data_IF_695710069085
#
_entry.id   IF_695710069085
#
_cell.length_a   1.000
_cell.length_b   1.000
_cell.length_c   1.000
_cell.angle_alpha   90.00
_cell.angle_beta   90.00
_cell.angle_gamma   90.00
#
_symmetry.space_group_name_H-M   'P 1'
#
loop_
_entity.id
_entity.type
_entity.pdbx_description
1 polymer ?
#
# COMPACT_ATOMS: atom_id res chain seq x y z
N UNK A 1 69.75 -12.83 -38.25
CA UNK A 1 68.63 -12.58 -38.02
C UNK A 1 68.40 -11.00 -37.66
N UNK A 2 67.87 -9.77 -38.47
CA UNK A 2 68.27 -8.84 -38.57
C UNK A 2 67.05 -8.03 -37.16
N UNK A 3 67.40 -6.83 -36.70
CA UNK A 3 67.07 -6.23 -35.41
C UNK A 3 65.31 -5.83 -36.00
N UNK A 4 64.81 -5.74 -37.06
CA UNK A 4 63.49 -5.95 -36.95
C UNK A 4 62.59 -6.82 -36.95
N UNK A 5 63.19 -7.60 -36.81
CA UNK A 5 62.70 -9.32 -36.69
C UNK A 5 62.49 -9.55 -35.18
N UNK A 6 63.48 -8.49 -34.17
CA UNK A 6 63.32 -8.97 -32.51
C UNK A 6 62.22 -7.78 -31.92
N UNK A 7 62.00 -6.72 -32.91
CA UNK A 7 60.90 -5.62 -32.52
C UNK A 7 59.73 -6.24 -32.72
N UNK A 8 59.54 -6.89 -33.61
CA UNK A 8 57.86 -7.63 -34.48
C UNK A 8 57.75 -8.73 -33.37
N UNK A 9 58.60 -9.37 -32.75
CA UNK A 9 58.69 -10.57 -31.58
C UNK A 9 58.28 -9.93 -30.36
N UNK A 10 58.76 -8.42 -29.66
CA UNK A 10 58.57 -8.39 -28.66
C UNK A 10 57.23 -7.86 -28.14
N UNK A 11 56.48 -7.02 -29.71
CA UNK A 11 55.12 -6.44 -29.81
C UNK A 11 54.33 -7.66 -29.94
N UNK A 12 53.96 -8.60 -30.49
CA UNK A 12 53.13 -9.71 -30.22
C UNK A 12 53.37 -10.34 -28.39
N UNK A 13 53.95 -10.59 -28.10
CA UNK A 13 53.91 -11.05 -26.57
C UNK A 13 54.07 -9.68 -25.58
N UNK A 14 54.05 -8.63 -26.06
CA UNK A 14 53.05 -7.79 -25.09
C UNK A 14 51.79 -7.12 -25.64
N UNK A 15 51.02 -8.19 -26.81
CA UNK A 15 49.85 -7.86 -27.12
C UNK A 15 49.14 -9.30 -26.39
N UNK A 16 49.58 -9.95 -26.48
CA UNK A 16 49.41 -11.63 -26.08
C UNK A 16 49.00 -11.21 -24.27
N UNK A 17 50.35 -10.58 -23.63
CA UNK A 17 49.93 -10.51 -22.28
C UNK A 17 49.20 -9.72 -21.97
N UNK A 18 48.62 -8.85 -22.94
CA UNK A 18 47.71 -7.25 -22.28
C UNK A 18 46.18 -8.09 -22.64
N UNK A 19 46.06 -8.87 -23.87
CA UNK A 19 44.75 -9.38 -24.12
C UNK A 19 44.24 -11.23 -22.85
N UNK A 20 45.51 -11.47 -22.58
CA UNK A 20 45.22 -12.25 -21.20
C UNK A 20 45.23 -12.11 -20.46
N UNK A 21 45.66 -10.27 -19.78
CA UNK A 21 45.33 -9.95 -18.36
C UNK A 21 44.07 -8.98 -18.57
N UNK A 22 43.44 -8.92 -19.54
CA UNK A 22 41.57 -8.28 -20.17
C UNK A 22 41.04 -9.42 -19.72
N UNK A 23 41.20 -10.65 -20.37
CA UNK A 23 40.17 -11.80 -20.19
C UNK A 23 40.00 -12.17 -19.07
N UNK A 24 41.17 -12.44 -18.21
CA UNK A 24 41.20 -12.55 -16.55
C UNK A 24 40.31 -11.26 -15.92
N UNK A 25 40.50 -9.84 -15.97
CA UNK A 25 39.83 -9.30 -15.45
C UNK A 25 38.17 -9.36 -15.45
N UNK A 26 38.08 -9.52 -17.35
CA UNK A 26 36.35 -9.57 -16.85
C UNK A 26 36.03 -11.00 -16.57
N UNK A 27 36.81 -11.81 -16.50
CA UNK A 27 36.18 -13.32 -16.09
C UNK A 27 35.90 -13.24 -14.25
N UNK A 28 37.03 -12.05 -14.30
CA UNK A 28 37.06 -11.82 -12.39
C UNK A 28 35.66 -10.73 -12.31
N UNK A 29 35.18 -10.25 -13.07
CA UNK A 29 34.15 -9.35 -13.16
C UNK A 29 32.73 -9.63 -12.94
N UNK A 30 32.63 -11.21 -14.66
CA UNK A 30 31.76 -11.27 -14.66
C UNK A 30 31.76 -12.69 -13.04
N UNK A 31 32.20 -13.17 -12.74
CA UNK A 31 32.22 -14.00 -11.59
C UNK A 31 31.81 -13.34 -10.43
N UNK A 32 32.47 -12.16 -10.11
CA UNK A 32 31.61 -11.00 -9.09
C UNK A 32 30.57 -10.70 -9.22
N UNK A 33 29.87 -10.40 -9.89
CA UNK A 33 28.85 -9.75 -10.43
C UNK A 33 27.69 -11.22 -10.43
N UNK A 34 28.11 -12.53 -10.72
CA UNK A 34 26.96 -13.52 -11.09
C UNK A 34 27.17 -14.68 -9.13
N UNK A 35 28.60 -13.82 -8.36
CA UNK A 35 28.39 -14.29 -6.93
C UNK A 35 27.31 -13.54 -5.95
N UNK A 36 27.40 -12.66 -6.91
CA UNK A 36 26.40 -10.93 -5.48
C UNK A 36 25.03 -11.38 -6.22
N UNK A 37 24.58 -12.05 -7.24
CA UNK A 37 22.84 -12.16 -7.53
C UNK A 37 22.71 -13.50 -7.31
N UNK A 38 23.32 -14.00 -6.26
CA UNK A 38 22.81 -15.44 -5.00
C UNK A 38 21.85 -14.41 -4.31
N UNK A 39 20.72 -14.38 -5.01
CA UNK A 39 19.34 -13.81 -4.46
C UNK A 39 19.51 -14.86 -2.56
N UNK A 40 19.35 -14.38 -2.18
CA UNK A 40 18.79 -14.86 -1.02
C UNK A 40 17.22 -15.50 -1.66
N UNK A 41 17.02 -17.13 -1.71
CA UNK A 41 16.29 -17.30 -2.32
C UNK A 41 14.69 -16.85 -0.84
N UNK A 42 13.65 -16.26 -1.23
CA UNK A 42 12.81 -15.73 -0.54
C UNK A 42 12.52 -16.61 0.62
N UNK A 43 12.68 -15.98 2.05
CA UNK A 43 12.20 -17.01 2.76
C UNK A 43 11.63 -17.70 2.66
N UNK A 44 10.95 -18.47 3.13
CA UNK A 44 9.80 -19.48 3.58
C UNK A 44 8.76 -18.77 3.95
N UNK A 45 7.84 -18.43 2.77
CA UNK A 45 6.79 -17.93 3.13
C UNK A 45 6.09 -18.14 4.97
N UNK A 46 6.10 -16.74 5.53
CA UNK A 46 6.27 -17.11 7.04
C UNK A 46 4.33 -17.27 6.93
N UNK A 47 3.91 -17.18 7.96
CA UNK A 47 2.56 -17.26 7.77
C UNK A 47 1.82 -15.87 7.62
N UNK A 48 0.67 -15.88 6.74
CA UNK A 48 0.11 -14.53 6.17
C UNK A 48 -0.16 -13.62 7.54
N UNK A 49 1.31 -13.24 7.57
CA UNK A 49 0.76 -11.80 8.38
C UNK A 49 0.34 -10.35 8.17
N UNK A 50 -0.17 -9.65 9.07
CA UNK A 50 -0.57 -8.45 8.76
C UNK A 50 -0.11 -7.70 7.53
N UNK A 51 -0.34 -7.58 6.51
CA UNK A 51 0.25 -6.23 5.62
C UNK A 51 0.04 -4.56 6.08
N UNK A 52 -0.63 -4.24 7.13
CA UNK A 52 -0.51 -3.05 8.08
C UNK A 52 0.60 -3.24 9.48
N UNK A 53 1.33 -1.72 8.63
CA UNK A 53 2.31 -1.25 9.76
C UNK A 53 1.71 -0.45 10.77
N UNK A 54 1.64 -1.11 12.22
CA UNK A 54 0.84 -0.33 13.02
C UNK A 54 2.07 0.77 14.08
N UNK A 55 1.55 1.62 13.77
CA UNK A 55 1.73 2.54 15.44
C UNK A 55 1.22 2.13 16.62
N UNK A 56 1.42 1.64 17.32
CA UNK A 56 1.03 0.83 18.61
C UNK A 56 0.86 1.82 19.21
N UNK A 57 -0.43 2.26 20.07
CA UNK A 57 -0.86 2.89 21.08
C UNK A 57 -0.48 2.66 22.37
N UNK A 58 -1.73 3.28 23.44
CA UNK A 58 -2.66 4.42 23.31
C UNK A 58 -2.03 5.77 23.08
N UNK A 59 -0.87 5.70 23.42
CA UNK A 59 -0.08 7.35 23.62
C UNK A 59 0.20 7.54 22.59
N UNK A 60 -0.04 8.73 21.37
CA UNK A 60 0.97 8.88 20.10
C UNK A 60 1.56 10.45 20.19
N UNK A 61 2.46 10.60 19.96
CA UNK A 61 2.99 11.86 19.79
C UNK A 61 3.48 11.79 17.63
N UNK A 62 2.77 12.72 16.97
CA UNK A 62 3.01 13.09 15.99
C UNK A 62 3.32 15.05 16.03
N UNK A 63 4.28 14.83 14.96
CA UNK A 63 3.96 16.07 14.25
C UNK A 63 4.01 16.25 12.67
N UNK A 64 3.76 17.68 12.32
CA UNK A 64 3.42 17.72 10.85
C UNK A 64 4.94 18.05 10.31
N UNK A 65 4.97 17.40 9.01
CA UNK A 65 6.10 17.98 8.48
C UNK A 65 6.03 18.35 6.68
N UNK A 66 6.73 18.80 5.98
CA UNK A 66 6.88 19.14 4.62
C UNK A 66 7.46 18.38 3.59
N UNK A 67 7.11 17.67 2.81
CA UNK A 67 8.35 17.10 2.25
C UNK A 67 7.61 16.67 0.40
N UNK A 68 8.34 15.87 -0.22
CA UNK A 68 7.79 15.23 -1.30
C UNK A 68 7.38 13.50 -1.61
N UNK A 69 6.51 13.05 -2.49
CA UNK A 69 6.38 11.97 -2.79
C UNK A 69 6.64 11.62 -4.13
N UNK A 70 7.35 10.60 -4.59
CA UNK A 70 7.63 10.33 -5.77
C UNK A 70 6.25 9.82 -6.35
N UNK A 71 6.50 9.75 -8.17
CA UNK A 71 5.00 9.43 -8.71
C UNK A 71 6.05 8.26 -9.52
N UNK A 72 5.00 7.20 -10.41
CA UNK A 72 5.90 6.24 -11.15
C UNK A 72 6.49 6.80 -12.63
N UNK A 73 5.88 8.02 -12.85
CA UNK A 73 6.14 8.56 -13.92
C UNK A 73 7.58 9.59 -14.22
N UNK A 74 7.92 9.76 -13.25
CA UNK A 74 9.42 10.08 -12.86
C UNK A 74 9.24 11.51 -11.96
N UNK A 75 7.88 12.14 -11.61
CA UNK A 75 7.53 13.03 -11.52
C UNK A 75 7.43 13.38 -9.96
N UNK A 76 7.41 14.51 -9.16
CA UNK A 76 7.51 14.72 -7.42
C UNK A 76 6.55 15.44 -7.29
N UNK A 77 5.68 15.22 -6.40
CA UNK A 77 4.73 16.32 -5.58
C UNK A 77 4.92 16.95 -4.13
N UNK A 78 5.11 17.99 -4.13
CA UNK A 78 5.09 18.77 -2.32
C UNK A 78 3.83 18.10 -1.94
N UNK A 79 4.05 17.32 -0.59
CA UNK A 79 3.10 17.66 0.13
C UNK A 79 3.02 17.92 2.12
N UNK A 80 2.05 17.73 2.50
CA UNK A 80 2.04 17.58 4.17
C UNK A 80 2.22 16.68 4.38
N UNK A 81 2.49 15.89 5.27
CA UNK A 81 2.00 14.56 6.14
C UNK A 81 2.08 14.88 7.72
N UNK A 82 1.59 13.97 8.55
CA UNK A 82 1.60 13.76 9.74
C UNK A 82 2.63 12.37 10.07
N UNK A 83 3.70 12.55 10.82
CA UNK A 83 5.14 11.88 10.97
C UNK A 83 4.81 11.54 12.44
N UNK A 84 5.49 10.61 12.89
CA UNK A 84 5.34 10.40 14.51
C UNK A 84 6.87 11.49 15.00
N UNK A 85 6.64 12.00 15.96
CA UNK A 85 7.84 13.14 16.58
C UNK A 85 9.39 12.92 15.93
N UNK A 86 9.36 11.48 16.29
CA UNK A 86 10.90 11.18 15.76
C UNK A 86 11.43 11.08 14.27
N UNK A 87 9.91 11.03 13.46
CA UNK A 87 9.79 10.12 11.89
C UNK A 87 10.72 11.38 11.20
N UNK A 88 11.12 11.13 9.83
CA UNK A 88 10.86 11.81 8.53
C UNK A 88 9.56 12.13 8.44
N UNK A 89 9.71 13.08 7.01
CA UNK A 89 8.00 13.38 6.73
C UNK A 89 7.94 11.90 6.01
N UNK A 90 6.63 11.42 6.22
CA UNK A 90 5.89 10.63 5.33
C UNK A 90 3.99 10.83 4.65
N UNK A 91 3.73 10.47 3.49
CA UNK A 91 2.79 10.60 3.69
C UNK A 91 1.88 8.99 3.08
N UNK A 92 1.18 8.24 3.05
CA UNK A 92 0.11 9.03 4.46
C UNK A 92 0.46 8.46 5.17
N UNK A 93 -0.07 9.52 7.05
CA UNK A 93 0.32 9.62 8.28
C UNK A 93 0.68 8.11 8.69
N UNK A 94 0.96 7.67 10.12
CA UNK A 94 1.37 6.34 10.52
C UNK A 94 -0.07 5.70 10.53
N UNK A 95 -0.21 4.59 10.40
CA UNK A 95 -1.47 3.77 10.63
C UNK A 95 -1.38 3.65 12.40
N UNK A 96 -2.50 4.51 13.28
CA UNK A 96 -2.40 4.43 14.59
C UNK A 96 -3.78 3.03 14.70
N UNK A 97 -2.55 2.44 16.09
CA UNK A 97 -3.32 1.15 16.00
C UNK A 97 -3.71 0.84 17.63
N UNK A 98 -4.67 1.20 18.06
CA UNK A 98 -5.39 0.69 19.81
C UNK A 98 -6.20 -0.39 19.85
N UNK A 99 -6.21 -0.64 20.99
CA UNK A 99 -7.69 -1.90 21.19
C UNK A 99 -8.72 -1.33 21.98
N UNK A 100 -9.69 -1.63 21.89
CA UNK A 100 -11.01 -1.55 22.38
C UNK A 100 -11.01 -1.11 24.17
N UNK A 101 -11.84 0.21 24.39
CA UNK A 101 -11.78 0.58 25.71
C UNK A 101 -10.60 1.37 26.23
N UNK A 102 -9.84 1.54 25.37
CA UNK A 102 -8.47 2.11 25.77
C UNK A 102 -8.94 3.82 25.76
N UNK A 103 -8.25 4.53 26.63
CA UNK A 103 -7.97 5.76 26.67
C UNK A 103 -6.85 6.61 25.86
N UNK A 104 -7.16 6.51 24.57
CA UNK A 104 -6.28 7.04 23.64
C UNK A 104 -5.94 8.49 23.56
N UNK A 105 -4.61 8.74 23.67
CA UNK A 105 -4.04 10.60 23.87
C UNK A 105 -3.17 10.41 22.76
N UNK A 106 -3.34 11.70 21.67
CA UNK A 106 -2.33 12.00 20.56
C UNK A 106 -1.90 13.28 20.71
N UNK A 107 -0.69 13.68 20.71
CA UNK A 107 0.08 14.69 20.84
C UNK A 107 0.52 15.02 19.17
N UNK A 108 -0.33 16.58 19.03
CA UNK A 108 -0.14 16.75 17.59
C UNK A 108 1.06 18.07 17.90
N UNK A 109 2.57 18.12 17.25
CA UNK A 109 3.13 19.45 17.28
C UNK A 109 3.39 19.66 16.07
N UNK A 110 3.07 21.06 15.75
CA UNK A 110 3.10 21.79 14.49
C UNK A 110 4.73 22.70 14.77
N UNK A 111 5.60 22.15 14.17
CA UNK A 111 7.33 22.22 14.04
C UNK A 111 7.06 23.72 13.33
N UNK A 112 8.07 25.13 14.38
CA UNK A 112 7.70 26.22 13.74
C UNK A 112 8.97 26.24 12.30
N UNK A 113 9.48 25.66 12.54
CA UNK A 113 10.85 25.29 11.12
C UNK A 113 10.01 23.99 10.85
N UNK A 114 10.00 23.46 9.45
CA UNK A 114 9.87 22.10 8.60
C UNK A 114 8.54 21.63 8.98
N UNK A 115 7.46 22.36 9.84
CA UNK A 115 6.23 22.08 10.10
C UNK A 115 5.34 22.84 8.44
N UNK A 116 3.87 22.60 8.82
CA UNK A 116 3.10 22.99 8.07
C UNK A 116 3.14 24.97 8.21
N UNK A 117 3.41 25.57 7.32
CA UNK A 117 3.08 27.20 7.87
C UNK A 117 2.40 27.92 8.23
N UNK A 118 1.25 27.11 8.69
CA UNK A 118 -0.23 27.53 9.21
C UNK A 118 -0.91 26.86 10.20
N UNK A 119 -1.67 27.17 11.00
CA UNK A 119 -2.28 26.51 12.09
C UNK A 119 -2.84 24.85 11.70
N UNK A 120 -3.17 23.63 12.37
CA UNK A 120 -3.20 22.60 12.02
C UNK A 120 -3.76 22.01 13.31
N UNK A 121 -4.50 20.96 12.79
CA UNK A 121 -5.57 20.29 14.38
C UNK A 121 -5.85 18.13 13.50
N UNK A 122 -5.66 17.94 14.15
CA UNK A 122 -6.57 16.26 13.73
C UNK A 122 -8.00 16.51 14.81
N UNK A 123 -8.70 15.77 13.86
CA UNK A 123 -10.16 15.36 13.90
C UNK A 123 -9.76 13.69 13.95
N UNK A 124 -11.10 13.26 14.33
CA UNK A 124 -11.05 11.92 14.53
C UNK A 124 -12.17 11.37 14.15
N UNK A 125 -13.13 11.24 12.68
CA UNK A 125 -14.29 11.04 12.62
C UNK A 125 -14.69 9.61 13.20
N UNK A 126 -15.76 9.25 13.65
CA UNK A 126 -16.41 8.27 14.10
C UNK A 126 -16.03 8.14 15.55
N UNK A 127 -15.06 8.57 16.34
CA UNK A 127 -14.86 8.98 17.62
C UNK A 127 -15.66 9.97 18.72
N UNK A 128 -16.18 9.63 19.58
CA UNK A 128 -17.21 10.24 20.57
C UNK A 128 -16.26 11.09 21.88
N UNK A 129 -16.45 12.55 22.03
CA UNK A 129 -15.88 12.58 23.07
C UNK A 129 -14.57 13.12 23.15
N UNK A 130 -14.06 13.52 21.70
CA UNK A 130 -12.72 13.64 21.98
C UNK A 130 -12.28 15.57 22.71
N UNK A 131 -11.63 15.19 23.78
CA UNK A 131 -11.36 16.54 24.09
C UNK A 131 -9.52 16.75 23.40
N UNK A 132 -9.89 18.22 23.46
CA UNK A 132 -8.47 18.70 22.88
C UNK A 132 -7.87 19.66 24.04
N UNK A 133 -6.29 19.42 24.57
CA UNK A 133 -5.61 20.85 25.18
C UNK A 133 -4.36 21.18 24.34
N UNK A 134 -4.51 22.35 24.18
CA UNK A 134 -3.58 22.88 23.97
C UNK A 134 -2.31 23.97 24.87
N UNK A 135 -1.13 23.79 23.90
CA UNK A 135 0.07 24.49 24.54
C UNK A 135 -0.45 26.06 24.86
N UNK A 136 0.24 27.03 25.23
CA UNK A 136 0.04 28.13 25.43
C UNK A 136 -0.32 28.88 24.41
N UNK A 137 0.52 28.71 23.39
CA UNK A 137 -0.01 29.88 22.07
C UNK A 137 -1.20 28.63 20.94
N UNK A 138 -1.88 27.76 21.70
CA UNK A 138 -2.64 27.03 20.67
C UNK A 138 -4.04 28.05 20.75
N UNK A 139 -4.88 27.73 19.74
CA UNK A 139 -6.06 28.17 19.33
C UNK A 139 -7.37 27.66 19.40
N UNK A 140 -8.43 28.35 19.58
CA UNK A 140 -9.57 27.48 19.67
C UNK A 140 -9.88 27.48 17.85
N UNK A 141 -10.31 26.52 16.95
CA UNK A 141 -10.72 26.40 15.61
C UNK A 141 -12.43 26.12 15.92
N UNK A 142 -12.72 25.76 14.08
CA UNK A 142 -13.94 25.59 14.00
C UNK A 142 -14.52 23.97 14.50
N UNK A 143 -13.85 23.23 14.50
CA UNK A 143 -14.14 21.55 14.94
C UNK A 143 -13.53 21.34 16.03
N UNK A 144 -12.24 21.78 16.08
CA UNK A 144 -11.22 21.53 17.34
C UNK A 144 -10.14 22.48 18.02
N UNK A 145 -9.37 22.01 18.84
CA UNK A 145 -8.26 23.37 18.96
C UNK A 145 -7.40 22.82 17.96
N UNK A 146 -6.40 23.88 17.34
CA UNK A 146 -5.31 24.11 16.47
C UNK A 146 -3.99 24.21 17.22
N UNK A 147 -3.06 23.93 16.37
CA UNK A 147 -1.70 23.53 16.49
C UNK A 147 -1.26 25.02 15.54
N UNK A 148 -1.02 26.30 16.13
CA UNK A 148 -0.09 27.15 14.77
C UNK A 148 1.39 26.70 15.17
N UNK A 149 2.34 27.53 14.34
CA UNK A 149 3.23 26.71 13.83
C UNK A 149 4.43 27.32 15.20
N UNK A 150 5.30 26.36 15.99
CA UNK A 150 5.43 26.14 17.12
C UNK A 150 4.95 25.54 18.51
N UNK A 151 3.50 25.58 17.90
CA UNK A 151 2.69 24.86 19.20
C UNK A 151 2.23 23.55 19.21
N UNK A 152 1.43 23.25 20.18
CA UNK A 152 1.18 21.97 19.78
C UNK A 152 -0.55 21.66 20.75
N UNK A 153 -1.59 20.19 20.55
CA UNK A 153 -2.30 19.91 20.86
C UNK A 153 -2.20 18.74 21.36
N UNK A 154 -2.96 18.47 22.36
CA UNK A 154 -3.62 16.85 22.91
C UNK A 154 -4.75 16.78 23.04
N UNK A 155 -5.10 15.17 21.89
CA UNK A 155 -6.59 15.56 21.68
C UNK A 155 -6.22 14.13 22.69
N UNK A 156 -7.75 13.23 23.26
CA UNK A 156 -7.86 12.28 24.41
C UNK A 156 -9.23 12.04 24.16
N UNK A 157 -9.43 10.69 23.96
CA UNK A 157 -10.80 10.32 23.54
C UNK A 157 -10.96 7.90 24.32
N UNK A 158 -12.01 7.74 24.30
CA UNK A 158 -12.05 6.23 24.66
C UNK A 158 -12.34 5.98 23.46
N UNK A 159 -11.18 5.03 22.58
CA UNK A 159 -11.89 4.27 21.86
C UNK A 159 -13.14 2.71 22.02
N UNK A 160 -14.34 3.33 22.04
CA UNK A 160 -15.14 2.26 22.78
C UNK A 160 -15.37 1.12 21.52
N UNK A 161 -15.32 1.54 20.24
CA UNK A 161 -16.31 0.75 19.05
C UNK A 161 -14.68 0.24 18.28
N UNK A 162 -14.74 -1.45 17.97
CA UNK A 162 -13.62 -1.94 16.86
C UNK A 162 -14.01 -1.22 15.62
N UNK A 163 -12.58 -0.74 14.72
CA UNK A 163 -12.94 -1.01 13.24
C UNK A 163 -12.28 -0.07 13.05
N UNK A 164 -12.55 0.35 11.17
CA UNK A 164 -11.63 0.89 10.65
C UNK A 164 -12.05 2.62 10.43
N UNK A 165 -11.00 3.57 10.78
CA UNK A 165 -11.97 5.41 11.10
C UNK A 165 -10.43 6.04 10.42
N UNK A 166 -10.72 6.90 9.81
CA UNK A 166 -10.08 8.04 9.31
C UNK A 166 -9.56 9.28 10.23
N UNK A 167 -8.68 9.64 10.57
CA UNK A 167 -8.28 10.72 11.37
C UNK A 167 -7.42 12.02 10.47
N UNK A 168 -7.73 13.43 10.42
CA UNK A 168 -7.54 13.97 10.04
C UNK A 168 -7.09 15.51 9.66
N UNK A 169 -7.01 16.60 9.18
CA UNK A 169 -6.88 17.65 9.73
C UNK A 169 -8.53 18.49 9.75
N UNK A 170 -8.59 18.86 10.90
CA UNK A 170 -9.62 19.41 11.13
C UNK A 170 -9.54 21.20 10.50
N UNK A 171 -8.57 21.79 10.51
CA UNK A 171 -8.08 22.90 10.05
C UNK A 171 -8.31 22.95 8.63
N UNK A 172 -9.74 23.47 7.90
CA UNK A 172 -9.23 23.98 6.16
C UNK A 172 -9.16 22.72 5.93
N UNK A 173 -10.08 21.69 6.03
CA UNK A 173 -10.00 20.51 5.33
C UNK A 173 -9.80 20.55 4.36
N UNK A 174 -10.44 20.60 3.50
CA UNK A 174 -10.51 21.26 2.07
C UNK A 174 -9.40 21.48 1.39
N UNK A 175 -8.21 21.79 1.81
CA UNK A 175 -6.88 21.87 1.61
C UNK A 175 -5.91 20.77 2.30
N UNK A 176 -5.66 21.37 3.89
CA UNK A 176 -4.96 19.91 4.42
C UNK A 176 -5.02 18.63 4.20
N UNK A 177 -6.32 18.31 4.22
CA UNK A 177 -6.96 16.95 3.93
C UNK A 177 -6.11 16.65 2.46
N UNK A 178 -6.32 17.68 1.05
CA UNK A 178 -5.55 17.42 0.13
C UNK A 178 -4.19 17.40 0.14
N UNK A 179 -3.41 18.37 0.98
CA UNK A 179 -2.28 18.25 1.02
C UNK A 179 -1.54 17.39 1.42
N UNK A 180 -2.34 16.13 2.34
CA UNK A 180 -2.00 14.76 2.84
C UNK A 180 -2.03 15.03 4.66
N UNK A 181 -2.78 15.91 4.95
CA UNK A 181 -3.05 15.26 6.33
C UNK A 181 -3.92 14.84 6.83
N UNK A 182 -3.77 13.31 6.63
CA UNK A 182 -4.51 12.28 6.98
C UNK A 182 -3.83 10.73 7.16
N UNK A 183 -4.66 10.03 8.12
CA UNK A 183 -4.36 8.61 8.08
C UNK A 183 -5.35 8.11 8.56
N UNK A 184 -5.10 6.21 8.98
CA UNK A 184 -6.05 6.20 9.55
C UNK A 184 -5.71 5.68 11.22
N UNK A 185 -7.06 5.32 11.54
CA UNK A 185 -6.97 4.76 12.90
C UNK A 185 -7.73 3.20 12.97
N UNK A 186 -7.18 2.21 13.67
CA UNK A 186 -7.10 0.78 13.89
C UNK A 186 -7.51 0.75 15.58
N UNK A 187 -9.02 0.63 15.19
CA UNK A 187 -9.37 0.37 16.84
C UNK A 187 -9.57 -1.53 16.81
N UNK A 188 -9.02 -2.21 17.33
CA UNK A 188 -8.89 -4.04 17.76
C UNK A 188 -9.76 -3.56 18.92
N UNK A 189 -10.89 -5.33 18.36
CA UNK A 189 -11.91 -5.92 19.22
C UNK A 189 -10.90 -6.07 20.55
N UNK A 190 -12.09 -6.08 21.41
CA UNK A 190 -11.52 -7.05 22.58
C UNK A 190 -11.57 -8.68 22.66
N UNK A 191 -12.41 -8.78 21.60
CA UNK A 191 -12.56 -10.51 21.12
C UNK A 191 -10.91 -10.75 20.40
N UNK A 192 -10.30 -10.00 20.57
CA UNK A 192 -8.72 -10.19 19.91
C UNK A 192 -8.37 -9.53 18.46
N UNK A 193 -6.60 -9.60 18.20
CA UNK A 193 -6.00 -8.88 17.51
C UNK A 193 -6.71 -9.62 15.73
N UNK A 194 -6.78 -11.18 16.02
CA UNK A 194 -6.95 -11.90 14.89
C UNK A 194 -8.56 -11.28 14.02
N UNK A 195 -9.31 -10.74 15.06
CA UNK A 195 -10.74 -10.80 14.56
C UNK A 195 -11.04 -9.05 14.33
N UNK A 196 -11.87 -8.88 13.21
CA UNK A 196 -12.05 -7.21 12.49
C UNK A 196 -12.90 -6.66 13.76
N UNK A 197 -14.22 -7.61 14.48
CA UNK A 197 -15.10 -6.85 15.32
C UNK A 197 -15.29 -7.86 16.49
N UNK A 198 -16.32 -7.81 17.73
CA UNK A 198 -16.34 -8.63 18.30
C UNK A 198 -17.07 -9.85 17.71
N UNK A 199 -17.01 -10.30 16.85
CA UNK A 199 -17.98 -11.31 16.26
C UNK A 199 -17.11 -12.35 15.58
N UNK A 200 -17.05 -13.71 16.36
CA UNK A 200 -16.38 -14.78 15.44
C UNK A 200 -16.29 -15.21 14.03
N UNK A 201 -17.47 -14.37 13.48
CA UNK A 201 -17.20 -14.56 11.85
C UNK A 201 -16.75 -13.62 11.59
N UNK A 202 -15.85 -12.78 11.82
CA UNK A 202 -15.04 -11.87 11.28
C UNK A 202 -13.51 -12.10 11.70
N UNK A 203 -13.38 -13.59 11.92
CA UNK A 203 -12.14 -14.17 12.02
C UNK A 203 -11.56 -14.14 10.39
N UNK A 204 -9.78 -13.49 10.44
CA UNK A 204 -9.04 -13.57 9.62
C UNK A 204 -7.98 -13.84 9.64
N UNK A 205 -7.10 -14.50 8.62
CA UNK A 205 -5.81 -15.08 8.71
C UNK A 205 -4.55 -14.07 8.43
N UNK A 206 -4.84 -13.02 7.68
CA UNK A 206 -4.28 -11.98 7.18
C UNK A 206 -5.09 -10.45 7.20
N UNK A 207 -4.46 -9.13 7.24
CA UNK A 207 -5.30 -8.33 7.03
C UNK A 207 -4.40 -6.67 6.32
N UNK A 208 -4.72 -6.47 5.26
CA UNK A 208 -4.87 -5.07 4.14
C UNK A 208 -5.36 -3.98 3.92
N UNK A 209 -4.47 -2.64 4.20
CA UNK A 209 -5.54 -1.72 4.05
C UNK A 209 -5.34 -1.22 2.46
N UNK A 210 -6.29 -0.48 2.34
CA UNK A 210 -6.15 0.24 0.75
C UNK A 210 -7.04 1.58 1.25
N UNK A 211 -5.90 2.74 1.64
CA UNK A 211 -6.50 4.12 1.87
C UNK A 211 -6.69 5.06 0.28
N UNK A 212 -7.13 5.35 0.25
CA UNK A 212 -7.87 5.75 -1.30
C UNK A 212 -7.25 7.78 -1.01
N UNK A 213 -7.26 7.95 -1.86
CA UNK A 213 -6.81 9.42 -2.32
C UNK A 213 -6.68 9.52 -3.85
N UNK A 214 -7.04 10.93 -4.20
CA UNK A 214 -6.39 11.53 -5.50
C UNK A 214 -4.95 12.64 -4.82
N UNK A 215 -4.29 13.06 -5.79
CA UNK A 215 -3.68 14.71 -5.68
C UNK A 215 -3.83 15.48 -7.13
N UNK A 216 -3.48 16.73 -6.79
CA UNK A 216 -3.93 17.80 -7.90
C UNK A 216 -2.35 18.78 -7.82
N UNK A 217 -1.68 18.10 -8.58
CA UNK A 217 -0.28 19.30 -8.39
C UNK A 217 -0.58 20.15 -8.70
N UNK A 218 -0.73 20.97 -9.50
CA UNK A 218 -1.21 21.78 -9.75
C UNK A 218 -1.63 23.05 -7.88
N UNK A 219 -2.65 22.31 -7.63
CA UNK A 219 -2.63 22.38 -6.19
C UNK A 219 -1.66 22.69 -4.96
N UNK A 220 -1.15 21.87 -5.30
CA UNK A 220 0.26 21.58 -4.25
C UNK A 220 1.38 22.41 -4.21
N UNK A 221 1.86 22.46 -5.98
CA UNK A 221 2.71 23.66 -6.21
C UNK A 221 2.61 25.20 -5.92
N UNK A 222 1.15 25.43 -6.18
CA UNK A 222 0.59 26.49 -5.57
C UNK A 222 0.83 26.75 -3.92
N UNK A 223 0.92 26.16 -3.56
CA UNK A 223 0.78 26.01 -2.04
C UNK A 223 2.01 25.87 -1.65
N UNK A 224 3.03 25.39 -2.08
CA UNK A 224 4.50 25.48 -2.06
C UNK A 224 5.11 26.75 -2.30
N UNK A 225 4.63 27.28 -3.16
CA UNK A 225 4.82 28.74 -3.48
C UNK A 225 4.34 29.66 -2.77
N UNK A 226 3.35 29.26 -1.72
CA UNK A 226 2.14 30.52 -1.03
C UNK A 226 1.72 31.22 -2.02
N UNK A 227 1.42 30.44 -3.26
CA UNK A 227 0.23 31.36 -4.27
C UNK A 227 -0.97 30.60 -3.79
N UNK A 228 -2.48 31.79 -4.28
CA UNK A 228 -3.45 31.03 -4.11
C UNK A 228 -3.88 30.04 -5.17
N UNK A 229 -4.89 29.60 -4.62
CA UNK A 229 -5.53 28.43 -5.38
C UNK A 229 -7.09 28.25 -5.07
N UNK A 230 -7.50 28.19 -5.98
CA UNK A 230 -9.01 27.49 -6.08
C UNK A 230 -9.51 25.85 -6.11
N UNK A 231 -9.79 26.01 -4.63
CA UNK A 231 -10.06 24.00 -4.63
C UNK A 231 -11.29 23.97 -5.16
N UNK A 232 -12.47 24.22 -5.80
CA UNK A 232 -13.56 23.94 -6.66
C UNK A 232 -13.27 23.87 -8.60
N UNK A 233 -11.77 24.66 -8.30
CA UNK A 233 -11.22 24.31 -10.21
C UNK A 233 -10.25 23.10 -9.88
N UNK A 234 -10.04 22.37 -9.09
CA UNK A 234 -9.01 21.27 -8.66
C UNK A 234 -9.08 20.19 -9.73
N UNK A 235 -8.21 19.58 -10.31
CA UNK A 235 -7.86 18.74 -11.31
C UNK A 235 -6.57 18.11 -10.96
N UNK A 236 -7.48 16.83 -10.14
CA UNK A 236 -6.45 15.83 -9.78
C UNK A 236 -5.75 14.89 -11.10
N UNK A 237 -4.81 14.77 -10.80
CA UNK A 237 -3.50 13.92 -11.87
C UNK A 237 -3.40 12.49 -11.32
N UNK A 238 -3.06 12.43 -10.19
CA UNK A 238 -2.52 11.17 -9.59
C UNK A 238 -3.65 10.57 -8.14
N UNK A 239 -3.79 9.61 -8.24
CA UNK A 239 -4.62 8.59 -7.91
C UNK A 239 -3.86 7.62 -6.78
N UNK A 240 -3.73 7.83 -5.76
CA UNK A 240 -2.95 6.46 -4.95
C UNK A 240 -4.09 5.57 -3.73
N UNK A 241 -3.23 4.47 -3.71
CA UNK A 241 -3.38 3.76 -2.60
C UNK A 241 -2.98 4.06 -1.45
N UNK A 242 -2.64 3.84 -0.31
CA UNK A 242 -1.68 3.88 0.61
C UNK A 242 -0.76 5.23 0.49
N UNK A 243 -1.06 6.24 -0.28
CA UNK A 243 -0.08 7.67 -0.49
C UNK A 243 0.82 7.04 -1.96
N UNK A 244 0.57 6.05 -2.47
CA UNK A 244 1.89 5.36 -3.68
C UNK A 244 0.37 5.13 -4.84
N UNK A 245 0.80 5.69 -6.56
CA UNK A 245 0.63 5.16 -7.75
C UNK A 245 0.78 3.56 -7.86
N UNK A 246 -0.02 3.18 -8.50
CA UNK A 246 0.49 1.56 -9.36
C UNK A 246 1.50 2.23 -10.80
N UNK A 247 2.32 1.61 -10.36
CA UNK A 247 3.02 0.30 -10.15
C UNK A 247 3.44 0.20 -9.09
N UNK A 248 3.97 1.71 -8.55
CA UNK A 248 4.91 1.74 -7.02
C UNK A 248 4.04 1.25 -5.82
N UNK A 249 2.93 1.04 -5.60
CA UNK A 249 1.96 0.55 -4.61
C UNK A 249 2.13 -0.93 -4.52
N UNK A 250 2.76 -1.65 -5.18
CA UNK A 250 3.32 -3.10 -4.99
C UNK A 250 4.23 -3.47 -4.59
N UNK A 251 5.40 -2.89 -4.57
CA UNK A 251 6.19 -2.55 -3.32
C UNK A 251 5.85 -2.71 -2.13
N UNK A 252 6.96 -3.36 -1.67
CA UNK A 252 6.83 -4.17 -0.06
C UNK A 252 6.89 -2.82 0.67
N UNK A 253 6.32 -2.81 1.91
CA UNK A 253 6.37 -2.15 2.96
C UNK A 253 7.52 -1.04 3.32
N UNK A 254 7.50 0.03 3.12
CA UNK A 254 9.76 0.53 3.79
C UNK A 254 10.68 0.40 2.27
N UNK A 255 9.99 0.56 1.37
CA UNK A 255 10.98 0.34 -0.32
C UNK A 255 11.54 1.35 0.00
N UNK A 256 13.26 1.00 -0.09
CA UNK A 256 14.35 2.12 0.69
C UNK A 256 14.48 2.88 -1.05
N UNK A 257 13.37 3.00 -2.09
CA UNK A 257 13.44 3.91 -2.97
C UNK A 257 12.05 4.66 -3.01
N UNK A 258 11.09 4.54 -2.25
CA UNK A 258 9.79 5.11 -1.71
C UNK A 258 9.97 5.61 -0.08
N UNK A 259 10.82 6.43 0.40
CA UNK A 259 11.02 6.86 1.89
C UNK A 259 9.92 7.43 2.24
N UNK A 260 9.81 8.53 1.35
CA UNK A 260 8.38 9.14 2.01
C UNK A 260 7.18 8.41 1.73
N UNK A 261 7.10 7.48 1.33
CA UNK A 261 5.57 6.55 0.98
C UNK A 261 5.67 5.13 1.71
N UNK A 262 6.13 5.16 2.84
CA UNK A 262 6.04 3.80 3.61
C UNK A 262 4.97 2.36 3.22
N UNK A 263 4.08 2.47 2.71
CA UNK A 263 3.02 1.58 2.79
C UNK A 263 2.90 1.32 1.39
N UNK A 264 3.08 -0.06 0.87
CA UNK A 264 2.50 -0.97 0.53
C UNK A 264 1.29 -1.68 -0.05
N UNK A 265 0.55 -1.66 -1.09
CA UNK A 265 -0.92 -2.71 -0.54
C UNK A 265 -1.03 -3.84 -1.77
N UNK A 266 0.00 -4.31 -2.04
CA UNK A 266 0.27 -6.03 -2.06
C UNK A 266 -0.66 -6.98 -1.48
N UNK A 267 -1.41 -7.64 -1.77
CA UNK A 267 -2.49 -8.09 -1.09
C UNK A 267 -1.88 -9.75 -1.62
N UNK A 268 -1.57 -10.92 -0.25
CA UNK A 268 -1.85 -11.76 -0.43
C UNK A 268 -2.30 -12.79 0.07
N UNK A 269 -3.08 -13.71 -1.02
CA UNK A 269 -4.35 -14.55 -0.64
C UNK A 269 -3.56 -16.01 -0.71
N UNK A 270 -4.30 -16.96 -0.13
CA UNK A 270 -4.25 -18.53 -0.45
C UNK A 270 -5.71 -19.22 -0.93
N UNK A 271 -5.48 -19.79 -1.44
CA UNK A 271 -6.79 -20.11 -2.08
C UNK A 271 -7.43 -21.06 -0.54
N UNK A 272 -8.58 -20.73 -0.45
CA UNK A 272 -9.27 -21.21 0.74
C UNK A 272 -9.35 -22.77 0.62
N UNK A 273 -8.86 -23.40 2.07
CA UNK A 273 -9.09 -25.01 2.01
C UNK A 273 -10.06 -25.30 3.42
N UNK A 274 -10.84 -25.54 3.25
CA UNK A 274 -11.51 -25.86 4.91
C UNK A 274 -10.70 -26.59 6.02
N UNK A 275 -9.74 -27.19 5.69
CA UNK A 275 -9.07 -28.05 6.77
C UNK A 275 -7.37 -26.91 6.63
N UNK A 276 -6.98 -26.30 5.55
CA UNK A 276 -5.33 -26.23 5.82
C UNK A 276 -5.66 -24.78 5.71
N UNK A 277 -6.53 -24.28 4.98
CA UNK A 277 -6.69 -22.26 4.90
C UNK A 277 -8.31 -21.99 5.28
N UNK A 278 -9.01 -22.39 6.15
CA UNK A 278 -10.46 -21.78 6.43
C UNK A 278 -10.63 -20.78 6.50
N UNK A 279 -9.75 -19.40 6.73
CA UNK A 279 -10.28 -18.30 6.62
C UNK A 279 -10.12 -17.30 6.03
N UNK A 280 -10.98 -16.21 5.70
CA UNK A 280 -10.58 -14.99 4.81
C UNK A 280 -9.76 -14.02 5.59
N UNK A 281 -9.01 -13.14 4.48
CA UNK A 281 -8.20 -12.13 4.86
C UNK A 281 -9.27 -10.80 4.74
N UNK A 282 -8.96 -9.99 5.51
CA UNK A 282 -9.58 -8.99 5.89
C UNK A 282 -8.73 -7.90 5.04
N UNK A 283 -9.71 -7.28 4.17
CA UNK A 283 -9.28 -5.92 3.67
C UNK A 283 -9.99 -4.14 4.19
N UNK A 284 -9.41 -3.85 4.63
CA UNK A 284 -9.93 -2.61 5.72
C UNK A 284 -9.73 -1.32 3.88
N UNK A 285 -11.00 -0.81 3.52
CA UNK A 285 -10.89 0.57 2.54
C UNK A 285 -11.25 1.58 3.45
N UNK A 286 -10.89 2.81 3.15
CA UNK A 286 -10.59 4.04 3.74
C UNK A 286 -10.49 4.94 2.49
N UNK A 287 -11.30 6.35 2.27
CA UNK A 287 -11.09 6.87 1.50
C UNK A 287 -10.92 8.48 1.94
N UNK A 288 -9.53 9.14 2.03
CA UNK A 288 -9.46 10.46 2.23
C UNK A 288 -9.23 11.31 1.47
N UNK A 289 -9.34 10.58 0.16
CA UNK A 289 -9.74 12.02 -0.69
C UNK A 289 -11.08 12.51 -0.92
N UNK A 290 -10.92 13.38 -1.73
CA UNK A 290 -12.32 14.32 -1.76
C UNK A 290 -13.54 13.86 -3.19
N UNK A 291 -12.94 12.82 -3.73
CA UNK A 291 -13.68 11.96 -4.85
C UNK A 291 -14.30 10.97 -3.97
N UNK A 292 -14.99 9.94 -4.88
CA UNK A 292 -15.69 9.18 -4.73
C UNK A 292 -14.95 7.88 -5.92
N UNK A 293 -14.34 6.82 -5.03
CA UNK A 293 -13.65 5.99 -5.72
C UNK A 293 -14.12 4.40 -5.73
N UNK A 294 -14.94 4.18 -7.14
CA UNK A 294 -15.19 2.74 -7.13
C UNK A 294 -14.51 1.58 -7.34
N UNK A 295 -14.01 1.20 -6.35
CA UNK A 295 -12.94 0.15 -6.23
C UNK A 295 -13.35 -1.20 -6.43
N UNK A 296 -12.88 -2.14 -7.35
CA UNK A 296 -13.13 -2.88 -7.98
C UNK A 296 -12.26 -4.32 -7.68
N UNK A 297 -12.12 -5.30 -6.74
CA UNK A 297 -11.54 -6.63 -7.05
C UNK A 297 -11.60 -7.24 -8.22
N UNK A 298 -10.60 -7.73 -8.65
CA UNK A 298 -10.79 -9.03 -9.54
C UNK A 298 -10.64 -10.61 -8.80
N UNK A 299 -10.96 -11.23 -9.20
CA UNK A 299 -10.94 -12.90 -8.69
C UNK A 299 -12.38 -13.43 -8.04
N UNK A 300 -12.48 -12.93 -6.79
CA UNK A 300 -13.71 -12.88 -6.44
C UNK A 300 -14.37 -11.65 -5.69
N UNK A 301 -15.60 -11.52 -5.63
CA UNK A 301 -16.39 -10.94 -4.55
C UNK A 301 -15.97 -10.78 -3.34
N UNK A 302 -15.93 -9.73 -2.76
CA UNK A 302 -15.94 -9.72 -0.89
C UNK A 302 -17.10 -9.37 -0.35
N UNK A 303 -17.10 -9.61 0.76
CA UNK A 303 -18.56 -9.86 1.63
C UNK A 303 -17.51 -8.27 2.77
N UNK A 304 -18.91 -7.31 2.65
CA UNK A 304 -19.02 -6.12 3.20
C UNK A 304 -19.67 -6.44 4.61
N UNK A 305 -18.58 -6.55 5.89
CA UNK A 305 -18.97 -6.67 6.95
C UNK A 305 -19.14 -5.93 7.65
N UNK A 306 -18.76 -4.38 7.42
CA UNK A 306 -18.78 -3.28 8.34
C UNK A 306 -18.86 -1.93 7.48
N UNK A 307 -19.07 -1.01 7.96
CA UNK A 307 -18.59 0.43 7.23
C UNK A 307 -19.23 1.37 8.15
N UNK A 308 -17.87 2.38 8.57
CA UNK A 308 -17.83 3.72 9.01
C UNK A 308 -17.55 3.22 10.81
N UNK A 309 -16.90 2.22 10.72
CA UNK A 309 -16.42 1.56 12.20
C UNK A 309 -17.48 0.51 12.57
N UNK A 310 -18.96 0.42 11.90
CA UNK A 310 -19.91 -0.24 12.32
C UNK A 310 -20.00 -1.66 11.67
N UNK A 311 -19.68 -2.39 12.50
CA UNK A 311 -20.42 -3.84 11.69
C UNK A 311 -21.74 -4.09 11.34
N UNK A 312 -22.18 -4.81 10.65
CA UNK A 312 -23.93 -4.55 9.82
C UNK A 312 -24.40 -5.58 10.27
N UNK A 313 -25.36 -5.17 11.29
CA UNK A 313 -25.82 -6.13 11.88
C UNK A 313 -27.14 -5.61 11.76
N UNK A 314 -28.58 -6.20 11.69
CA UNK A 314 -29.63 -5.88 11.84
C UNK A 314 -30.25 -5.61 12.90
N UNK A 315 -31.28 -5.24 13.33
CA UNK A 315 -31.93 -4.65 14.68
C UNK A 315 -32.42 -5.78 15.72
N UNK A 316 -31.78 -7.27 15.17
CA UNK A 316 -32.18 -8.32 15.73
C UNK A 316 -30.67 -9.25 16.06
N UNK A 317 -29.95 -8.19 15.71
CA UNK A 317 -28.45 -8.81 15.86
C UNK A 317 -28.35 -9.81 14.43
N UNK A 318 -28.76 -9.87 13.74
CA UNK A 318 -28.70 -11.29 12.46
C UNK A 318 -28.07 -10.46 11.45
N UNK A 319 -27.12 -10.80 10.83
CA UNK A 319 -25.94 -10.67 9.76
C UNK A 319 -26.48 -10.25 8.53
N UNK A 320 -26.46 -8.72 8.07
CA UNK A 320 -26.78 -8.39 6.85
C UNK A 320 -25.64 -7.95 6.25
N UNK A 321 -24.61 -8.50 6.04
CA UNK A 321 -23.30 -8.31 5.57
C UNK A 321 -23.94 -9.36 4.04
N UNK A 322 -23.27 -8.44 2.91
CA UNK A 322 -23.77 -8.64 1.61
C UNK A 322 -22.65 -8.98 0.67
N UNK A 323 -22.29 -10.04 0.03
CA UNK A 323 -21.12 -9.75 -1.38
C UNK A 323 -21.30 -8.63 -2.32
N UNK A 324 -20.21 -8.30 -2.63
CA UNK A 324 -20.34 -6.74 -3.60
C UNK A 324 -18.76 -7.27 -4.77
N UNK A 325 -19.36 -6.70 -5.75
CA UNK A 325 -17.93 -6.95 -6.59
C UNK A 325 -16.95 -5.79 -6.98
N UNK A 326 -17.67 -4.42 -6.62
CA UNK A 326 -17.67 -3.04 -6.48
C UNK A 326 -17.86 -2.04 -5.63
N UNK A 327 -16.99 -1.51 -4.04
CA UNK A 327 -17.78 -0.93 -3.83
C UNK A 327 -17.43 0.41 -3.84
N UNK A 328 -18.18 1.34 -4.08
CA UNK A 328 -17.53 2.99 -4.30
C UNK A 328 -17.56 3.45 -2.67
N UNK A 329 -16.52 3.80 -2.13
CA UNK A 329 -15.73 4.23 -1.47
C UNK A 329 -16.20 5.86 -1.61
N UNK A 330 -17.12 6.66 -0.54
CA UNK A 330 -17.27 7.80 -0.69
C UNK A 330 -16.00 8.89 0.14
N UNK A 331 -16.22 9.73 -0.11
CA UNK A 331 -15.17 10.78 0.66
C UNK A 331 -15.12 10.25 2.21
N UNK A 332 -14.07 10.44 2.78
CA UNK A 332 -14.39 10.12 4.37
C UNK A 332 -15.43 8.85 4.86
N UNK A 333 -15.53 8.22 3.79
CA UNK A 333 -15.91 6.75 4.22
C UNK A 333 -15.26 5.28 4.55
N UNK A 334 -15.13 4.32 5.36
CA UNK A 334 -14.47 3.53 5.59
C UNK A 334 -15.47 2.13 4.97
N UNK A 335 -14.99 0.76 5.15
CA UNK A 335 -15.49 -0.30 4.79
C UNK A 335 -14.68 -1.46 5.09
N UNK A 336 -14.99 -2.40 6.04
CA UNK A 336 -14.46 -3.65 6.35
C UNK A 336 -14.80 -4.85 5.62
N UNK A 337 -13.77 -5.37 4.95
CA UNK A 337 -14.86 -6.76 3.70
C UNK A 337 -13.62 -7.55 4.45
N UNK A 338 -14.38 -9.26 3.94
CA UNK A 338 -13.64 -10.03 3.78
C UNK A 338 -13.65 -11.00 2.60
N UNK A 339 -12.60 -10.94 1.86
CA UNK A 339 -11.88 -11.83 1.02
C UNK A 339 -11.86 -13.07 1.39
N UNK A 340 -12.06 -13.75 0.64
CA UNK A 340 -11.74 -15.54 0.29
C UNK A 340 -11.80 -15.85 -1.13
N UNK A 341 -10.60 -16.45 -1.52
CA UNK A 341 -10.51 -16.99 -2.89
C UNK A 341 -11.15 -18.56 -3.21
N UNK A 342 -12.32 -18.75 -3.61
CA UNK A 342 -12.48 -19.67 -3.45
C UNK A 342 -12.18 -20.56 -5.26
N UNK A 343 -11.99 -21.42 -5.22
CA UNK A 343 -11.83 -22.03 -6.59
C UNK A 343 -13.32 -23.03 -6.75
N UNK A 344 -13.67 -22.31 -7.92
CA UNK A 344 -15.01 -22.52 -8.68
C UNK A 344 -14.83 -24.05 -9.08
N UNK A 345 -13.75 -24.34 -9.85
CA UNK A 345 -13.56 -25.37 -10.46
C UNK A 345 -13.71 -26.66 -10.12
N UNK A 346 -14.33 -27.70 -10.48
CA UNK A 346 -14.47 -29.64 -10.18
C UNK A 346 -13.54 -29.67 -10.11
N UNK A 347 -12.34 -28.79 -10.19
CA UNK A 347 -10.92 -29.78 -9.76
C UNK A 347 -10.74 -30.12 -8.37
N UNK A 348 -11.41 -29.12 -7.20
CA UNK A 348 -11.28 -29.94 -5.88
C UNK A 348 -12.06 -31.21 -5.76
N UNK A 349 -12.72 -31.93 -6.74
CA UNK A 349 -13.80 -33.10 -6.84
C UNK A 349 -12.98 -34.39 -7.11
N UNK A 350 -11.33 -33.78 -7.63
CA UNK A 350 -10.99 -34.84 -8.19
C UNK A 350 -11.02 -35.33 -9.90
N UNK A 351 -11.92 -34.26 -10.44
CA UNK A 351 -11.79 -34.41 -11.81
C UNK A 351 -10.47 -33.96 -12.66
N UNK A 352 -10.30 -34.32 -13.67
CA UNK A 352 -9.38 -33.74 -14.49
C UNK A 352 -9.28 -32.32 -14.87
N UNK A 353 -7.74 -31.57 -14.73
CA UNK A 353 -7.43 -30.28 -14.81
C UNK A 353 -8.24 -30.05 -16.11
N UNK A 354 -9.14 -28.78 -15.75
CA UNK A 354 -9.90 -27.46 -17.01
C UNK A 354 -8.50 -27.16 -17.55
N UNK A 355 -8.07 -27.57 -18.77
CA UNK A 355 -6.75 -27.25 -19.49
C UNK A 355 -7.14 -25.79 -19.53
N UNK A 356 -6.20 -25.21 -19.22
CA UNK A 356 -5.94 -23.62 -19.38
C UNK A 356 -5.91 -23.79 -20.79
N UNK A 357 -6.86 -22.74 -21.58
CA UNK A 357 -7.28 -23.01 -23.02
C UNK A 357 -7.25 -22.01 -23.55
N UNK A 358 -6.29 -20.92 -23.02
CA UNK A 358 -6.02 -19.32 -23.40
C UNK A 358 -5.03 -19.13 -23.21
N UNK A 359 -3.77 -19.97 -23.83
CA UNK A 359 -2.19 -19.37 -23.52
C UNK A 359 -1.72 -18.25 -23.83
N UNK A 360 -2.79 -17.02 -24.56
CA UNK A 360 -2.47 -15.93 -24.65
C UNK A 360 -2.80 -14.99 -23.70
N UNK A 361 -3.77 -15.19 -23.12
CA UNK A 361 -4.21 -14.39 -21.77
C UNK A 361 -3.73 -14.65 -20.61
N UNK A 362 -3.15 -15.55 -20.60
CA UNK A 362 -2.61 -16.26 -19.52
C UNK A 362 -1.51 -15.37 -18.54
N UNK A 363 -0.43 -14.37 -19.77
CA UNK A 363 0.01 -13.49 -19.20
C UNK A 363 -0.47 -11.86 -19.50
N UNK A 364 -0.57 -10.77 -18.84
CA UNK A 364 -1.11 -9.71 -18.59
C UNK A 364 0.44 -8.94 -18.92
N UNK A 365 0.78 -8.45 -19.76
CA UNK A 365 1.96 -7.45 -19.83
C UNK A 365 1.79 -5.87 -19.41
N UNK A 366 2.65 -5.80 -18.79
CA UNK A 366 2.47 -4.52 -18.44
C UNK A 366 3.67 -4.02 -18.77
N UNK A 367 3.66 -2.38 -19.17
CA UNK A 367 4.77 -1.65 -19.44
C UNK A 367 6.14 -2.12 -18.96
N UNK A 368 7.24 -2.19 -20.10
CA UNK A 368 8.44 -2.27 -19.71
C UNK A 368 8.91 -4.08 -19.54
N UNK A 369 7.82 -4.45 -20.18
CA UNK A 369 8.23 -6.11 -20.07
C UNK A 369 7.80 -6.45 -18.86
N UNK A 370 7.30 -6.44 -18.19
CA UNK A 370 6.91 -6.75 -16.67
C UNK A 370 5.02 -7.70 -16.87
N UNK A 371 5.65 -9.03 -16.63
CA UNK A 371 4.63 -9.98 -17.51
C UNK A 371 4.04 -10.40 -15.96
N UNK A 372 2.91 -10.08 -15.56
CA UNK A 372 1.86 -10.34 -14.57
C UNK A 372 1.08 -11.50 -15.08
N UNK A 373 1.66 -13.05 -14.56
CA UNK A 373 0.85 -14.02 -14.98
C UNK A 373 -0.32 -14.13 -14.23
N UNK A 374 -1.23 -14.59 -14.55
CA UNK A 374 -2.79 -14.92 -14.53
C UNK A 374 -2.80 -16.94 -14.70
N UNK A 375 -2.11 -17.49 -13.99
CA UNK A 375 -2.10 -18.83 -13.99
C UNK A 375 -2.84 -19.96 -13.08
N UNK A 376 -2.92 -21.17 -13.02
CA UNK A 376 -3.82 -21.28 -12.07
C UNK A 376 -2.18 -21.95 -10.46
N UNK A 377 -2.75 -21.60 -9.69
CA UNK A 377 -1.36 -21.18 -8.51
C UNK A 377 -1.31 -22.85 -8.23
N UNK A 378 -2.29 -23.92 -9.06
CA UNK A 378 -2.29 -25.38 -8.56
C UNK A 378 -1.44 -26.16 -9.15
N UNK A 379 -1.01 -25.51 -10.86
CA UNK A 379 -0.52 -26.32 -11.79
C UNK A 379 1.28 -25.88 -11.32
N UNK A 380 1.55 -25.68 -10.21
CA UNK A 380 2.89 -25.78 -9.71
C UNK A 380 3.76 -24.94 -10.18
N UNK A 381 5.30 -24.74 -9.93
CA UNK A 381 6.63 -24.25 -10.88
C UNK A 381 6.18 -23.98 -11.69
N UNK A 382 6.37 -23.02 -12.73
CA UNK A 382 6.66 -22.81 -14.13
C UNK A 382 7.91 -23.12 -14.13
N UNK A 383 8.42 -24.40 -15.11
CA UNK A 383 9.61 -24.66 -15.17
C UNK A 383 10.51 -23.10 -16.20
N UNK A 384 11.34 -23.81 -16.67
CA UNK A 384 12.02 -22.49 -17.38
C UNK A 384 11.36 -21.50 -18.32
N UNK A 385 11.74 -20.44 -18.32
CA UNK A 385 10.09 -19.24 -18.89
C UNK A 385 11.29 -19.23 -20.19
N UNK A 386 10.61 -19.14 -21.47
CA UNK A 386 11.35 -18.81 -22.32
C UNK A 386 12.34 -17.16 -22.42
N UNK A 387 13.44 -16.84 -23.05
CA UNK A 387 14.22 -15.91 -23.01
C UNK A 387 13.31 -14.50 -23.47
N UNK A 388 13.21 -13.42 -22.74
CA UNK A 388 12.12 -12.55 -22.65
C UNK A 388 10.75 -12.32 -21.89
N UNK A 389 10.68 -13.68 -21.72
CA UNK A 389 9.35 -13.33 -21.02
C UNK A 389 9.51 -13.76 -19.46
N UNK A 390 9.33 -12.14 -18.69
CA UNK A 390 9.47 -12.38 -16.98
C UNK A 390 8.31 -12.53 -16.47
N UNK A 391 8.68 -13.32 -15.58
CA UNK A 391 7.39 -13.81 -14.81
C UNK A 391 7.55 -13.68 -13.33
N UNK A 392 6.87 -12.64 -12.81
CA UNK A 392 6.04 -12.48 -11.49
C UNK A 392 5.73 -13.95 -10.79
N UNK A 393 6.05 -14.85 -11.68
CA UNK A 393 5.27 -16.51 -11.09
C UNK A 393 6.17 -17.53 -10.96
N UNK A 394 7.03 -17.04 -9.84
CA UNK A 394 7.78 -18.07 -9.49
C UNK A 394 7.80 -19.57 -8.75
N UNK A 395 6.72 -19.31 -7.99
CA UNK A 395 5.94 -20.36 -7.43
C UNK A 395 4.35 -20.91 -7.92
N UNK A 396 4.35 -20.46 -8.68
CA UNK A 396 2.81 -21.04 -9.65
C UNK A 396 1.71 -19.97 -8.73
N UNK A 397 1.98 -18.64 -8.33
CA UNK A 397 1.22 -17.66 -7.83
C UNK A 397 0.24 -16.72 -8.99
N UNK A 398 -0.88 -16.58 -8.57
CA UNK A 398 -1.92 -15.46 -9.52
C UNK A 398 -2.05 -14.25 -8.83
N UNK A 399 -1.66 -13.41 -9.95
CA UNK A 399 -2.02 -11.66 -9.99
C UNK A 399 -3.33 -11.72 -10.43
N UNK A 400 -4.02 -10.65 -9.84
CA UNK A 400 -5.41 -10.03 -10.12
C UNK A 400 -5.42 -9.07 -10.00
N UNK A 401 -6.01 -7.71 -10.89
CA UNK A 401 -5.74 -6.65 -10.37
C UNK A 401 -7.12 -5.74 -9.60
N UNK A 402 -6.66 -5.04 -8.52
CA UNK A 402 -7.87 -4.54 -7.65
C UNK A 402 -7.45 -3.13 -8.13
N UNK A 403 -8.39 -2.57 -9.02
CA UNK A 403 -8.00 -1.30 -9.28
C UNK A 403 -9.72 0.17 -9.15
N UNK A 404 -9.51 0.96 -9.53
CA UNK A 404 -11.09 1.83 -9.44
C UNK A 404 -11.64 1.55 -10.92
N UNK A 405 -12.44 1.62 -11.08
CA UNK A 405 -13.28 1.62 -11.93
C UNK A 405 -14.23 2.70 -13.13
N UNK A 406 -13.42 3.86 -12.15
CA UNK A 406 -13.67 5.06 -12.51
C UNK A 406 -12.48 5.36 -13.93
N UNK A 407 -12.39 4.60 -14.82
CA UNK A 407 -11.07 4.26 -15.98
C UNK A 407 -10.42 5.73 -15.82
N UNK A 408 -10.57 6.52 -15.47
CA UNK A 408 -9.22 8.00 -15.52
C UNK A 408 -8.97 7.76 -14.20
N UNK A 409 -9.08 7.16 -13.11
CA UNK A 409 -8.44 7.01 -11.99
C UNK A 409 -7.40 6.23 -11.97
N UNK A 410 -7.38 5.14 -12.94
CA UNK A 410 -6.12 4.11 -13.21
C UNK A 410 -5.28 4.91 -14.54
N UNK A 411 -4.90 5.81 -14.15
CA UNK A 411 -3.74 6.41 -14.62
C UNK A 411 -2.87 6.95 -14.37
N UNK A 412 -1.61 7.53 -14.20
CA UNK A 412 -0.67 8.41 -13.74
C UNK A 412 -0.21 9.98 -14.79
N UNK A 413 -1.27 10.43 -14.69
CA UNK A 413 -1.29 11.75 -15.84
C UNK A 413 -1.30 11.66 -16.43
N UNK A 414 -2.92 10.58 -17.54
CA UNK A 414 -3.17 10.29 -18.71
C UNK A 414 -2.14 9.26 -19.38
N UNK A 415 -1.32 8.81 -18.52
CA UNK A 415 -0.78 7.15 -18.82
C UNK A 415 -1.24 5.95 -18.28
N UNK A 416 -2.17 5.52 -19.15
CA UNK A 416 -2.89 4.19 -18.70
C UNK A 416 -1.76 2.99 -17.78
N UNK A 417 -2.68 2.52 -17.33
CA UNK A 417 -1.72 1.42 -16.65
C UNK A 417 -1.00 2.19 -15.23
N UNK A 418 -1.98 2.75 -14.69
CA UNK A 418 -1.20 3.60 -13.37
C UNK A 418 -2.64 3.68 -12.16
N UNK A 419 -1.93 4.67 -11.20
CA UNK A 419 -3.53 5.18 -10.53
C UNK A 419 -3.72 4.83 -9.34
N UNK A 420 -4.71 4.42 -9.15
CA UNK A 420 -5.70 3.79 -7.87
C UNK A 420 -6.16 2.62 -8.17
N UNK A 421 -4.99 1.57 -8.21
CA UNK A 421 -4.92 -0.16 -8.50
C UNK A 421 -3.65 -0.55 -7.67
N UNK A 422 -3.72 -1.71 -7.62
CA UNK A 422 -3.14 -2.49 -6.55
C UNK A 422 -3.31 -4.38 -7.61
N UNK A 423 -2.62 -5.17 -6.91
CA UNK A 423 -2.94 -6.69 -6.71
C UNK A 423 -3.02 -7.50 -5.76
N UNK A 424 -3.77 -8.59 -5.99
CA UNK A 424 -4.05 -9.62 -5.42
C UNK A 424 -2.91 -11.01 -5.86
N UNK A 425 -1.97 -11.47 -4.80
CA UNK A 425 -1.57 -12.50 -5.55
C UNK A 425 -1.94 -13.33 -4.83
N UNK A 426 -2.60 -14.51 -5.53
CA UNK A 426 -3.06 -16.09 -4.98
C UNK A 426 -1.87 -16.75 -4.94
N UNK A 427 -1.64 -16.99 -3.68
CA UNK A 427 -0.66 -17.90 -3.69
C UNK A 427 -0.65 -19.31 -3.61
N UNK A 428 -0.01 -20.27 -4.31
CA UNK A 428 -0.51 -22.02 -4.01
C UNK A 428 -0.40 -22.08 -2.84
N UNK A 429 -1.07 -22.95 -2.27
CA UNK A 429 -1.88 -23.76 -1.74
C UNK A 429 -0.47 -24.63 -0.48
N UNK A 430 0.52 -25.21 -1.71
CA UNK A 430 1.67 -25.89 -0.98
C UNK A 430 2.89 -25.45 -1.71
N UNK A 431 3.86 -24.89 -1.47
CA UNK A 431 5.04 -24.64 -2.21
C UNK A 431 5.66 -25.97 -2.95
N UNK A 432 5.85 -25.84 -4.49
CA UNK A 432 6.02 -27.18 -4.96
C UNK A 432 7.29 -27.71 -4.83
N UNK A 433 7.50 -28.65 -4.76
CA UNK A 433 8.88 -29.06 -4.63
C UNK A 433 9.41 -29.23 -5.99
N UNK A 434 10.89 -28.43 -5.52
CA UNK A 434 11.75 -27.80 -6.67
C UNK A 434 11.18 -26.92 -6.89
N UNK A 435 10.64 -25.59 -6.76
CA UNK A 435 10.46 -24.09 -6.59
C UNK A 435 11.38 -23.50 -4.91
#
# INVERSE_FOLDING_TARGET
MTARARKRMSTIRRRTWALLGLLSLVAAFVVTFVASSASSAPSSHGPLGTGIECTSGPSFSLKTSTGYISQPDGNSVFMWGYTTSTGSFQMPGPVLCVNEGQTVSVTLTNPAVGGVPEPVSIVFPGQSGVAATGSAGAVDGVFTKEAPPGESVTYTFTAEEPGTYLYESGTKPEKQVQMGLYGVLIVRPALGALYGYNDPQTRFSAEYLVLLNEVDPELHHAVELGQPYTITTRLPRYWHVNGRSFPDIIAANGASWLPTQPYGALVLAQPYDPFTNPLPILVRYANAGMDNHPFHPHGNDLRVIARDGRLLRGPGGEDISFMDFTRTIASGQTYDLLFRWDDVDPWMTGGAPVPVTIPNLQNLVFKDDMTFYSGDPRLGCKGELPVGVTANNLVGEYYLPWHSHAVFEFTNFDEGFGGLATVVAILPSETPEGC
#
